data_IF_909835815185
#
_entry.id   IF_909835815185
#
_cell.length_a   1.000
_cell.length_b   1.000
_cell.length_c   1.000
_cell.angle_alpha   90.00
_cell.angle_beta   90.00
_cell.angle_gamma   90.00
#
_symmetry.space_group_name_H-M   'P 1'
#
loop_
_entity.id
_entity.type
_entity.pdbx_description
1 polymer ?
#
# COMPACT_ATOMS: atom_id res chain seq x y z
N UNK A 1 -12.09 8.66 11.80
CA UNK A 1 -12.72 7.36 11.09
C UNK A 1 -12.14 7.11 10.21
N UNK A 2 -11.45 6.09 9.97
CA UNK A 2 -10.89 5.23 9.25
C UNK A 2 -12.26 4.24 8.42
N UNK A 3 -12.37 4.53 7.18
CA UNK A 3 -13.05 3.32 6.21
C UNK A 3 -12.11 1.97 5.86
N UNK A 4 -12.50 1.28 6.01
CA UNK A 4 -11.33 0.27 5.56
C UNK A 4 -12.42 -0.67 4.95
N UNK A 5 -11.24 -0.44 3.35
CA UNK A 5 -11.75 -1.15 1.99
C UNK A 5 -11.09 -2.10 2.09
N UNK A 6 -11.39 -3.59 1.86
CA UNK A 6 -10.18 -4.63 2.02
C UNK A 6 -11.49 -5.42 0.53
N UNK A 7 -10.04 -5.39 -0.28
CA UNK A 7 -10.11 -5.99 -1.49
C UNK A 7 -9.14 -7.28 -1.83
N UNK A 8 -9.52 -8.30 -2.07
CA UNK A 8 -8.72 -9.59 -1.97
C UNK A 8 -8.71 -10.00 -3.32
N UNK A 9 -7.10 -10.34 -3.69
CA UNK A 9 -7.11 -10.33 -5.22
C UNK A 9 -6.54 -12.05 -5.35
N UNK A 10 -7.14 -12.76 -5.64
CA UNK A 10 -6.00 -14.44 -5.50
C UNK A 10 -6.02 -14.97 -6.89
N UNK A 11 -4.28 -14.77 -6.64
CA UNK A 11 -4.41 -15.25 -8.40
C UNK A 11 -4.06 -17.06 -8.29
N UNK A 12 -4.53 -17.84 -9.20
CA UNK A 12 -4.54 -19.20 -8.85
C UNK A 12 -3.10 -19.83 -9.08
N UNK A 13 -1.98 -19.64 -9.16
CA UNK A 13 -1.42 -20.29 -9.45
C UNK A 13 -0.17 -19.81 -8.35
N UNK A 14 -0.45 -18.73 -7.45
CA UNK A 14 0.50 -18.40 -6.26
C UNK A 14 -0.55 -18.71 -5.29
N UNK A 15 0.28 -19.21 -4.21
CA UNK A 15 -0.23 -19.15 -3.06
C UNK A 15 -0.34 -17.69 -2.19
N UNK A 16 -0.10 -16.80 -3.05
CA UNK A 16 -0.07 -15.27 -2.41
C UNK A 16 -1.52 -14.69 -2.94
N UNK A 17 -1.49 -14.02 -1.71
CA UNK A 17 -3.04 -12.82 -2.01
C UNK A 17 -2.54 -11.78 -1.36
N UNK A 18 -3.38 -10.50 -1.76
CA UNK A 18 -3.08 -9.41 -2.03
C UNK A 18 -4.53 -8.90 -1.07
N UNK A 19 -4.34 -7.62 0.15
CA UNK A 19 -5.26 -7.11 0.63
C UNK A 19 -4.68 -5.49 0.45
N UNK A 20 -6.12 -4.65 0.35
CA UNK A 20 -5.74 -3.54 -0.30
C UNK A 20 -6.47 -2.94 0.88
N UNK A 21 -5.86 -1.98 1.66
CA UNK A 21 -6.35 -1.11 2.31
C UNK A 21 -6.06 0.20 1.89
N UNK A 22 -7.26 0.71 3.03
CA UNK A 22 -7.54 2.38 2.90
C UNK A 22 -7.32 3.06 4.03
N UNK A 23 -6.16 3.63 3.86
CA UNK A 23 -5.44 4.37 5.23
C UNK A 23 -4.88 5.71 4.76
N UNK A 24 -5.52 6.69 5.83
CA UNK A 24 -5.38 8.05 6.53
C UNK A 24 -4.16 8.75 7.09
N UNK A 25 -3.16 9.01 5.93
CA UNK A 25 -2.06 9.21 6.31
C UNK A 25 -2.23 10.01 7.42
N UNK A 26 -1.02 10.15 8.86
CA UNK A 26 -1.10 10.73 9.95
C UNK A 26 -0.07 11.21 9.78
N UNK A 27 0.27 12.33 10.42
CA UNK A 27 1.12 13.18 10.64
C UNK A 27 2.73 12.15 11.15
N UNK A 28 3.47 12.49 10.45
CA UNK A 28 4.76 12.21 10.11
C UNK A 28 4.70 10.54 9.93
N UNK A 29 4.06 10.46 8.85
CA UNK A 29 4.00 9.22 8.17
C UNK A 29 4.81 8.97 7.01
N UNK A 30 5.32 8.20 6.26
CA UNK A 30 6.18 8.00 5.50
C UNK A 30 5.94 7.11 4.84
N UNK A 31 6.03 6.42 3.49
CA UNK A 31 6.24 5.37 2.73
C UNK A 31 7.05 4.36 3.22
N UNK A 32 8.25 4.83 3.68
CA UNK A 32 9.21 4.06 4.32
C UNK A 32 9.21 3.55 5.27
N UNK A 33 8.11 3.88 6.27
CA UNK A 33 7.55 3.31 7.00
C UNK A 33 6.42 2.68 7.20
N UNK A 34 6.07 3.02 5.88
CA UNK A 34 4.62 1.62 5.98
C UNK A 34 5.33 -0.02 4.80
N UNK A 35 6.12 0.56 3.81
CA UNK A 35 7.12 -0.50 3.40
C UNK A 35 8.00 -1.28 4.78
N UNK A 36 8.32 -1.06 5.91
CA UNK A 36 9.05 -1.52 6.66
C UNK A 36 7.61 -2.11 8.10
N UNK A 37 6.53 -2.06 7.93
CA UNK A 37 5.45 -2.58 7.98
C UNK A 37 5.08 -3.91 7.95
N UNK A 38 5.67 -3.90 6.14
CA UNK A 38 4.92 -5.51 5.35
C UNK A 38 4.36 -4.69 4.34
N UNK A 39 3.80 -3.25 3.84
CA UNK A 39 3.13 -2.95 2.69
C UNK A 39 4.51 -2.80 1.61
N UNK A 40 3.76 -4.17 0.47
CA UNK A 40 4.59 -4.29 -0.81
C UNK A 40 5.87 -4.90 -0.61
N UNK A 41 5.84 -5.40 0.94
CA UNK A 41 7.15 -6.54 1.44
C UNK A 41 7.32 -7.83 0.03
N UNK A 42 6.77 -7.93 -0.87
CA UNK A 42 7.33 -8.68 -1.96
C UNK A 42 8.46 -8.39 -3.00
N UNK A 43 8.23 -7.00 -3.00
CA UNK A 43 9.47 -6.29 -4.20
C UNK A 43 10.44 -5.34 -3.39
N UNK A 44 11.36 -5.08 -4.16
CA UNK A 44 12.59 -3.87 -3.48
C UNK A 44 11.49 -3.00 -3.37
N UNK A 45 12.46 -1.95 -2.30
CA UNK A 45 11.29 -0.53 -1.98
C UNK A 45 11.17 0.48 -3.19
N UNK A 46 11.88 0.22 -4.06
CA UNK A 46 11.93 1.18 -5.37
C UNK A 46 10.84 1.27 -6.03
N UNK A 47 10.89 -0.74 -6.19
CA UNK A 47 9.25 -1.04 -6.97
C UNK A 47 8.44 -0.94 -5.81
N UNK A 48 8.42 -0.54 -4.53
CA UNK A 48 7.35 -0.97 -4.11
C UNK A 48 6.65 0.58 -3.94
N UNK A 49 7.34 1.57 -4.10
CA UNK A 49 7.02 2.73 -4.36
C UNK A 49 6.68 3.37 -5.75
N UNK A 50 7.21 2.69 -6.91
CA UNK A 50 6.36 2.70 -8.23
C UNK A 50 4.80 2.37 -8.11
N UNK A 51 4.88 0.70 -7.54
CA UNK A 51 3.72 0.48 -7.07
C UNK A 51 2.75 1.30 -6.39
N UNK A 52 2.94 1.79 -5.59
CA UNK A 52 2.27 2.40 -4.96
C UNK A 52 1.55 3.76 -5.10
N UNK A 53 2.30 4.16 -6.08
CA UNK A 53 2.08 5.51 -7.24
C UNK A 53 1.07 5.23 -7.98
N UNK A 54 1.13 3.76 -8.77
CA UNK A 54 0.46 3.56 -9.27
C UNK A 54 -0.77 3.24 -8.78
N UNK A 55 -0.92 2.56 -7.99
CA UNK A 55 -2.06 1.99 -7.24
C UNK A 55 -2.81 3.09 -6.75
N UNK A 56 -2.16 4.11 -6.50
CA UNK A 56 -3.09 5.84 -6.10
C UNK A 56 -3.36 6.48 -6.83
N UNK A 57 -2.73 6.33 -8.13
CA UNK A 57 -3.06 7.09 -9.65
C UNK A 57 -2.27 9.07 -9.26
N UNK A 58 -0.30 8.34 -8.80
CA UNK A 58 0.20 9.47 -8.65
C UNK A 58 1.26 9.21 -9.63
N UNK A 59 1.12 10.69 -10.09
CA UNK A 59 2.55 10.46 -11.41
C UNK A 59 3.60 10.82 -10.24
N UNK A 60 3.52 11.64 -9.01
CA UNK A 60 4.69 11.79 -8.14
C UNK A 60 4.42 11.41 -7.16
N UNK A 61 5.63 10.93 -6.26
CA UNK A 61 4.96 10.34 -5.07
C UNK A 61 4.92 11.68 -3.98
N UNK A 62 3.66 11.41 -3.24
CA UNK A 62 3.30 12.68 -2.71
C UNK A 62 2.00 11.88 -1.60
N UNK A 63 2.87 12.51 -0.24
CA UNK A 63 2.07 11.96 1.05
C UNK A 63 1.77 12.62 1.72
N UNK A 64 0.98 13.61 2.19
CA UNK A 64 0.44 14.52 3.17
C UNK A 64 -0.54 13.83 3.75
N UNK A 65 -0.62 14.57 5.37
CA UNK A 65 -1.31 14.50 6.59
C UNK A 65 -3.03 14.33 6.17
N UNK A 66 -3.81 13.53 6.08
CA UNK A 66 -5.34 13.76 6.00
C UNK A 66 -5.56 13.11 4.74
N UNK A 67 -4.59 12.71 3.93
CA UNK A 67 -4.66 12.09 2.60
C UNK A 67 -5.18 10.76 2.99
N UNK A 68 -6.04 10.09 2.33
CA UNK A 68 -6.43 8.54 1.92
C UNK A 68 -5.80 8.29 1.07
N UNK A 69 -5.25 6.68 1.38
CA UNK A 69 -4.55 6.46 0.20
C UNK A 69 -4.84 4.78 0.37
N UNK A 70 -4.77 3.76 -0.64
CA UNK A 70 -4.58 2.79 -0.71
C UNK A 70 -3.17 2.02 -0.78
N UNK A 71 -2.89 0.81 0.33
CA UNK A 71 -1.66 0.11 0.39
C UNK A 71 -1.74 -1.18 0.13
N UNK A 72 -1.14 -2.04 -0.82
CA UNK A 72 -1.19 -3.24 -0.76
C UNK A 72 -0.37 -4.11 0.40
N UNK A 73 -0.85 -4.84 1.14
CA UNK A 73 -0.23 -5.54 1.74
C UNK A 73 -0.01 -7.31 1.27
N UNK A 74 0.82 -8.05 1.28
CA UNK A 74 0.68 -9.67 0.81
C UNK A 74 0.36 -10.43 2.42
N UNK A 75 -0.31 -11.19 2.14
CA UNK A 75 -0.67 -11.99 3.20
C UNK A 75 -0.84 -13.42 2.61
N UNK A 76 -0.33 -14.79 3.26
CA UNK A 76 -0.30 -16.06 3.37
C UNK A 76 -0.74 -16.51 4.25
#
# INVERSE_FOLDING_TARGET
>A
MIGIIVSIVAFKQEPVMYVYEEITVQAGDTFWGYYQQGYYSDVCYSEALYEFKKDNNMDKYSLNEGDTIILRKEVR
#
